data_IF_601970779010
#
_entry.id   IF_601970779010
#
_cell.length_a   1.000
_cell.length_b   1.000
_cell.length_c   1.000
_cell.angle_alpha   90.00
_cell.angle_beta   90.00
_cell.angle_gamma   90.00
#
_symmetry.space_group_name_H-M   'P 1'
#
loop_
_entity.id
_entity.type
_entity.pdbx_description
1 polymer ?
#
# COMPACT_ATOMS: atom_id res chain seq x y z
N UNK A 1 -3.75 -24.11 13.77
CA UNK A 1 -3.67 -22.70 13.75
C UNK A 1 -2.06 -22.66 12.88
N UNK A 2 -1.53 -22.40 11.23
CA UNK A 2 -0.22 -22.67 10.85
C UNK A 2 -0.50 -20.98 11.11
N UNK A 3 1.03 -20.65 11.19
CA UNK A 3 1.72 -19.20 11.13
C UNK A 3 2.45 -19.50 10.23
N UNK A 4 1.76 -18.94 9.00
CA UNK A 4 2.91 -18.57 7.75
C UNK A 4 4.02 -18.28 8.42
N UNK A 5 5.20 -18.45 8.40
CA UNK A 5 6.46 -17.94 8.02
C UNK A 5 7.02 -17.79 6.49
N UNK A 6 7.01 -16.22 6.41
CA UNK A 6 7.23 -15.66 5.18
C UNK A 6 9.37 -15.41 5.54
N UNK A 7 9.50 -16.44 5.87
CA UNK A 7 11.01 -16.77 5.25
C UNK A 7 11.52 -16.48 3.98
N UNK A 8 11.95 -15.77 3.32
CA UNK A 8 12.27 -15.54 1.82
C UNK A 8 11.43 -14.19 1.02
N UNK A 9 10.48 -13.11 1.69
CA UNK A 9 9.88 -12.30 0.62
C UNK A 9 11.18 -11.49 0.64
N UNK A 10 12.35 -11.54 1.31
CA UNK A 10 13.07 -10.21 0.56
C UNK A 10 14.34 -11.27 0.77
N UNK A 11 15.07 -11.25 -0.69
CA UNK A 11 16.60 -11.98 -1.39
C UNK A 11 17.54 -11.53 -0.94
N UNK A 12 18.99 -12.01 -0.81
CA UNK A 12 20.01 -11.03 -0.68
C UNK A 12 20.50 -9.98 -1.67
N UNK A 13 20.21 -10.70 -2.98
CA UNK A 13 20.22 -9.51 -4.27
C UNK A 13 18.74 -8.10 -3.82
N UNK A 14 18.16 -8.28 -3.27
CA UNK A 14 17.23 -7.33 -2.76
C UNK A 14 17.80 -6.03 -2.31
N UNK A 15 18.24 -6.78 -0.99
CA UNK A 15 19.25 -5.79 -0.23
C UNK A 15 20.47 -5.46 -1.02
N UNK A 16 20.71 -6.13 -1.76
CA UNK A 16 22.08 -5.36 -2.38
C UNK A 16 21.52 -4.69 -3.31
N UNK A 17 20.47 -4.59 -4.05
CA UNK A 17 20.03 -3.57 -5.35
C UNK A 17 19.67 -2.65 -4.19
N UNK A 18 19.05 -2.54 -3.03
CA UNK A 18 18.17 -1.56 -2.26
C UNK A 18 19.91 -0.65 -1.28
N UNK A 19 20.97 -1.18 -1.06
CA UNK A 19 22.25 -0.66 -0.85
C UNK A 19 22.73 0.32 -2.30
N UNK A 20 22.80 -0.63 -3.09
CA UNK A 20 23.22 0.01 -4.30
C UNK A 20 22.20 1.00 -4.96
N UNK A 21 21.34 1.12 -5.34
CA UNK A 21 20.34 2.21 -5.84
C UNK A 21 19.36 2.65 -5.09
N UNK A 22 19.58 2.35 -3.61
CA UNK A 22 18.16 3.24 -2.66
C UNK A 22 17.11 2.43 -3.05
N UNK A 23 16.46 2.03 -3.97
CA UNK A 23 15.25 1.45 -3.80
C UNK A 23 15.17 -0.16 -4.38
N UNK A 24 14.61 -0.88 -4.46
CA UNK A 24 13.87 -2.60 -5.32
C UNK A 24 12.45 -2.49 -4.79
N UNK A 25 12.03 -2.50 -6.19
CA UNK A 25 10.63 -3.41 -6.39
C UNK A 25 10.46 -5.19 -5.67
N UNK A 26 10.24 -5.10 -4.89
CA UNK A 26 9.77 -6.68 -4.36
C UNK A 26 8.14 -6.47 -4.87
N UNK A 27 7.89 -7.88 -5.60
CA UNK A 27 6.62 -8.15 -6.27
C UNK A 27 6.15 -9.31 -5.76
N UNK A 28 4.20 -9.27 -5.86
CA UNK A 28 3.42 -10.08 -5.29
C UNK A 28 4.31 -10.98 -3.60
N UNK A 29 4.09 -9.69 -2.51
CA UNK A 29 4.86 -9.71 -1.09
C UNK A 29 3.25 -10.07 -0.09
N UNK A 30 1.90 -9.70 -0.89
CA UNK A 30 0.92 -9.29 -0.46
C UNK A 30 0.00 -10.51 -0.74
N UNK A 31 -0.47 -10.99 0.17
CA UNK A 31 -1.60 -11.71 -0.45
C UNK A 31 -3.19 -11.31 -0.79
N UNK A 32 -3.76 -11.84 -2.01
CA UNK A 32 -5.01 -11.23 -2.43
C UNK A 32 -5.59 -10.25 -1.08
N UNK A 33 -6.07 -11.55 -0.89
CA UNK A 33 -7.27 -11.19 0.60
C UNK A 33 -6.75 -9.69 1.11
N UNK A 34 -5.50 -9.23 1.40
CA UNK A 34 -5.31 -8.03 1.92
C UNK A 34 -5.47 -7.36 1.06
N UNK A 35 -5.17 -7.22 -0.12
CA UNK A 35 -5.80 -6.00 -1.50
C UNK A 35 -6.85 -5.71 -1.68
N UNK A 36 -7.78 -6.84 -1.64
CA UNK A 36 -9.39 -6.87 -1.34
C UNK A 36 -9.51 -5.78 -0.35
N UNK A 37 -9.28 -6.32 1.17
CA UNK A 37 -9.46 -5.49 2.49
C UNK A 37 -9.19 -4.01 2.28
N UNK A 38 -7.77 -3.99 1.80
CA UNK A 38 -8.11 -2.10 1.80
C UNK A 38 -8.60 -1.56 0.41
N UNK A 39 -8.86 -2.26 -0.43
CA UNK A 39 -9.47 -1.87 -1.79
C UNK A 39 -11.18 -1.69 -0.97
N UNK A 40 -12.14 -2.38 -0.31
CA UNK A 40 -13.17 -2.34 0.26
C UNK A 40 -12.64 -1.50 1.41
N UNK A 41 -12.35 -0.79 2.33
CA UNK A 41 -11.60 -0.22 3.26
C UNK A 41 -11.80 1.27 2.50
N UNK A 42 -11.03 1.19 1.22
CA UNK A 42 -10.87 2.54 0.79
C UNK A 42 -12.15 3.29 -0.01
N UNK A 43 -13.29 2.57 -0.48
CA UNK A 43 -14.28 2.41 -1.24
C UNK A 43 -15.36 3.02 -0.16
N UNK A 44 -15.08 2.49 1.09
CA UNK A 44 -16.31 3.16 2.20
C UNK A 44 -15.19 4.35 2.41
N UNK A 45 -14.32 4.81 2.81
CA UNK A 45 -13.91 6.30 3.27
C UNK A 45 -13.94 7.08 2.28
N UNK A 46 -14.08 6.97 0.79
CA UNK A 46 -14.12 7.97 -0.27
C UNK A 46 -16.35 7.86 -0.23
N UNK A 47 -16.73 7.36 -0.22
CA UNK A 47 -18.43 6.75 -0.02
C UNK A 47 -19.21 7.87 1.03
N UNK A 48 -18.41 7.83 2.98
CA UNK A 48 -18.83 8.38 3.63
C UNK A 48 -17.54 8.64 4.17
N UNK A 49 -16.98 10.04 3.62
CA UNK A 49 -15.47 10.73 4.61
C UNK A 49 -15.91 10.65 6.28
N UNK A 50 -14.57 10.05 6.94
CA UNK A 50 -14.58 10.46 8.58
C UNK A 50 -14.45 12.22 8.21
N UNK A 51 -14.81 12.75 9.96
CA UNK A 51 -14.54 13.80 10.23
C UNK A 51 -13.51 14.55 9.68
N UNK A 52 -12.15 13.61 9.83
CA UNK A 52 -10.79 13.99 9.84
C UNK A 52 -10.61 14.00 8.03
N UNK A 53 -11.08 13.42 7.26
CA UNK A 53 -11.05 13.55 5.96
C UNK A 53 -9.93 14.93 5.31
N UNK A 54 -9.13 14.61 4.45
CA UNK A 54 -8.61 15.56 3.79
C UNK A 54 -8.27 15.02 2.30
N UNK A 55 -8.67 15.71 1.34
CA UNK A 55 -8.28 16.06 0.35
C UNK A 55 -7.24 16.96 -0.17
N UNK A 56 -6.13 16.43 -0.51
CA UNK A 56 -4.62 17.50 -1.01
C UNK A 56 -4.56 17.72 -1.98
N UNK A 57 -5.42 17.09 -3.52
CA UNK A 57 -5.57 17.03 -4.36
C UNK A 57 -6.62 18.48 -5.19
N UNK A 58 -6.00 19.00 -5.42
CA UNK A 58 -6.68 20.96 -5.78
C UNK A 58 -7.80 20.11 -6.66
N UNK A 59 -9.04 21.11 -7.15
CA UNK A 59 -9.74 20.46 -8.32
C UNK A 59 -9.78 21.05 -9.24
N UNK A 60 -9.46 20.13 -10.16
CA UNK A 60 -9.00 20.05 -11.57
C UNK A 60 -7.51 19.92 -12.06
N UNK A 61 -6.64 19.62 -11.07
CA UNK A 61 -5.70 18.95 -10.64
C UNK A 61 -5.51 17.84 -10.92
N UNK A 62 -4.71 16.95 -11.58
CA UNK A 62 -4.04 15.65 -11.70
C UNK A 62 -4.29 14.85 -10.48
N UNK A 63 -4.57 13.58 -10.18
CA UNK A 63 -4.12 12.51 -9.12
C UNK A 63 -5.48 12.60 -8.13
N UNK A 64 -5.10 12.53 -7.12
CA UNK A 64 -6.01 12.11 -6.19
C UNK A 64 -5.49 11.71 -4.59
N UNK A 65 -4.78 12.34 -4.53
CA UNK A 65 -3.96 12.36 -2.85
C UNK A 65 -4.95 13.07 -1.89
N UNK A 66 -5.34 11.66 -0.93
CA UNK A 66 -6.54 11.89 0.22
C UNK A 66 -5.77 10.81 1.34
N UNK A 67 -6.44 11.69 2.19
CA UNK A 67 -6.27 10.86 3.48
C UNK A 67 -7.79 10.69 4.37
N UNK A 68 -7.93 9.59 4.97
CA UNK A 68 -9.05 9.39 6.29
C UNK A 68 -8.44 8.51 7.42
N UNK A 69 -8.22 8.91 8.39
CA UNK A 69 -7.72 8.23 9.55
C UNK A 69 -7.56 8.79 10.74
#
# INVERSE_FOLDING_TARGET
MSIKRYDNLVRAQDIEAFERYGVVCLRGVFETKWLEILTAGLDKNFADPGPDNTVYTGEGEPGGFYDDY
#
